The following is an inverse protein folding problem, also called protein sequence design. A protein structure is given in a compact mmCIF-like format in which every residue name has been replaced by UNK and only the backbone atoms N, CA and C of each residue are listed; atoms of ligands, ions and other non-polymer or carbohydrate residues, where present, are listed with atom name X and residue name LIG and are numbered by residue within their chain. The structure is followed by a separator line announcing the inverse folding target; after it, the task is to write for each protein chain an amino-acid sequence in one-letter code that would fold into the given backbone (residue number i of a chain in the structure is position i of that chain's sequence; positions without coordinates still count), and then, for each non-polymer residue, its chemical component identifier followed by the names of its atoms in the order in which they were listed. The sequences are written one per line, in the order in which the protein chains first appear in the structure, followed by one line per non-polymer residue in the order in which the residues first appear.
data_IF_570293410127
#
_entry.id   IF_570293410127
#
_cell.length_a   1.000
_cell.length_b   1.000
_cell.length_c   1.000
_cell.angle_alpha   90.00
_cell.angle_beta   90.00
_cell.angle_gamma   90.00
#
_symmetry.space_group_name_H-M   'P 1'
#
loop_
_entity.id
_entity.type
_entity.pdbx_description
1 polymer ?
#
# COMPACT_ATOMS: atom_id res chain seq x y z
N UNK A 1 19.04 32.86 -26.27
CA UNK A 1 18.49 32.86 -24.52
C UNK A 1 16.74 32.80 -24.64
N UNK A 2 16.48 31.75 -24.26
CA UNK A 2 15.15 31.37 -23.67
C UNK A 2 15.64 29.95 -22.83
N UNK A 3 15.35 30.18 -21.74
CA UNK A 3 15.14 29.03 -20.50
C UNK A 3 13.58 28.94 -20.33
N UNK A 4 13.36 27.55 -20.26
CA UNK A 4 12.46 26.43 -20.12
C UNK A 4 11.90 26.61 -18.42
N UNK A 5 10.45 26.93 -18.26
CA UNK A 5 9.76 27.01 -17.39
C UNK A 5 9.55 25.53 -16.64
N UNK A 6 10.77 24.84 -16.43
CA UNK A 6 9.75 23.78 -15.18
C UNK A 6 8.90 23.97 -14.26
N UNK A 7 7.67 23.72 -14.02
CA UNK A 7 6.72 24.43 -13.04
C UNK A 7 7.04 22.76 -12.02
N UNK A 8 7.75 23.14 -11.09
CA UNK A 8 8.00 22.41 -9.99
C UNK A 8 7.24 22.38 -8.97
N UNK A 9 6.12 20.96 -9.41
CA UNK A 9 5.69 20.83 -8.40
C UNK A 9 5.96 20.58 -6.89
N UNK A 10 5.61 21.16 -5.80
CA UNK A 10 5.51 21.59 -5.06
C UNK A 10 5.51 20.00 -3.92
N UNK A 11 6.37 18.89 -4.03
CA UNK A 11 5.96 17.98 -2.73
C UNK A 11 5.67 18.46 -1.63
N UNK A 12 4.90 18.20 -1.23
CA UNK A 12 4.46 18.02 0.31
C UNK A 12 5.49 17.21 1.19
N UNK A 13 6.64 17.96 1.29
CA UNK A 13 6.85 17.17 2.86
C UNK A 13 6.26 16.95 3.54
N UNK A 14 5.95 15.50 4.10
CA UNK A 14 5.03 15.24 5.38
C UNK A 14 6.22 14.83 5.88
N UNK A 15 6.51 15.47 7.19
CA UNK A 15 7.15 15.44 8.56
C UNK A 15 6.98 14.70 9.30
N UNK A 16 7.41 13.11 9.40
CA UNK A 16 7.03 12.59 10.70
C UNK A 16 7.92 12.71 11.63
N UNK A 17 7.54 13.02 13.21
CA UNK A 17 8.60 13.46 14.12
C UNK A 17 7.78 12.54 15.53
N UNK A 18 8.69 11.75 15.74
CA UNK A 18 7.68 11.48 17.40
C UNK A 18 8.67 10.75 18.52
N UNK A 19 9.28 12.13 18.98
CA UNK A 19 10.17 11.98 20.99
C UNK A 19 11.51 11.39 20.21
N UNK A 20 12.14 12.17 21.18
CA UNK A 20 13.85 12.27 21.46
C UNK A 20 14.20 12.50 23.12
N UNK A 21 14.74 12.26 24.04
CA UNK A 21 14.93 12.39 25.57
C UNK A 21 15.23 13.70 25.68
N UNK A 22 15.26 14.60 26.62
CA UNK A 22 15.22 15.44 27.33
C UNK A 22 16.74 16.05 27.16
N UNK A 23 17.56 15.99 26.20
CA UNK A 23 18.98 16.64 25.92
C UNK A 23 18.82 18.15 26.33
N UNK A 24 19.54 18.84 27.46
CA UNK A 24 19.73 20.28 27.64
C UNK A 24 20.82 20.42 26.80
N UNK A 25 21.19 20.13 25.62
CA UNK A 25 22.59 20.21 24.85
C UNK A 25 22.49 21.62 23.88
N UNK A 26 21.26 22.07 23.73
CA UNK A 26 21.15 23.54 23.32
C UNK A 26 21.24 24.47 24.17
N UNK A 27 22.39 25.31 24.64
CA UNK A 27 22.90 25.87 25.43
C UNK A 27 22.15 27.46 25.21
N UNK A 28 21.16 27.85 25.78
CA UNK A 28 20.42 29.02 25.58
C UNK A 28 20.87 29.77 25.54
N UNK A 29 21.11 30.43 24.24
CA UNK A 29 22.74 31.59 23.81
C UNK A 29 23.46 30.91 22.86
N UNK A 30 24.16 29.53 22.53
CA UNK A 30 24.98 29.58 21.37
C UNK A 30 24.02 29.68 19.99
N UNK A 31 24.06 30.30 19.12
CA UNK A 31 23.18 30.49 18.01
C UNK A 31 22.20 29.38 17.69
N UNK A 32 21.48 28.95 18.03
CA UNK A 32 20.51 27.90 17.23
C UNK A 32 20.02 28.46 15.50
N UNK A 33 20.36 29.79 15.85
CA UNK A 33 20.21 30.49 14.35
C UNK A 33 21.68 29.87 13.24
N UNK A 34 22.78 29.83 13.53
CA UNK A 34 23.67 29.16 13.21
C UNK A 34 23.77 28.09 12.87
N UNK A 35 23.37 26.59 13.92
CA UNK A 35 23.00 25.45 13.68
C UNK A 35 22.20 25.67 12.46
N UNK A 36 20.69 26.29 12.55
CA UNK A 36 19.71 25.85 11.19
C UNK A 36 20.15 26.34 10.27
N UNK A 37 20.98 27.36 10.04
CA UNK A 37 21.74 28.04 8.82
C UNK A 37 23.21 26.82 8.54
N UNK A 38 23.57 26.27 8.99
CA UNK A 38 24.51 25.29 8.99
C UNK A 38 24.45 24.03 8.36
N UNK A 39 22.83 23.48 9.18
CA UNK A 39 22.10 22.38 8.53
C UNK A 39 21.24 22.24 7.45
N UNK A 40 21.17 23.65 6.36
CA UNK A 40 19.78 24.34 5.81
C UNK A 40 18.93 24.16 6.21
N UNK A 41 18.52 24.37 6.99
CA UNK A 41 16.68 24.29 7.52
C UNK A 41 15.95 25.64 7.80
N UNK A 42 16.59 26.56 7.50
CA UNK A 42 16.05 27.71 7.91
C UNK A 42 14.90 27.60 7.28
N UNK A 43 13.80 27.30 6.36
CA UNK A 43 12.60 26.73 6.37
C UNK A 43 11.57 26.55 7.17
N UNK A 44 12.24 25.78 8.38
CA UNK A 44 11.82 25.25 9.09
C UNK A 44 12.05 25.51 11.37
N UNK A 45 12.85 26.87 10.60
CA UNK A 45 13.25 27.61 11.97
C UNK A 45 12.18 27.90 13.04
N UNK A 46 10.67 28.46 12.89
CA UNK A 46 10.32 28.55 14.18
C UNK A 46 9.61 27.33 14.16
N UNK A 47 9.23 25.76 13.31
CA UNK A 47 9.19 24.76 14.04
C UNK A 47 10.06 24.11 15.09
N UNK A 48 11.84 23.90 14.87
CA UNK A 48 12.49 23.84 15.93
C UNK A 48 12.49 24.79 16.21
N UNK A 49 12.39 26.24 17.13
CA UNK A 49 12.16 27.19 18.10
C UNK A 49 11.13 26.74 19.17
N UNK A 50 9.85 26.53 18.62
CA UNK A 50 8.64 25.75 19.07
C UNK A 50 9.11 24.41 19.77
N UNK A 51 9.82 23.57 19.41
CA UNK A 51 10.13 22.47 19.95
C UNK A 51 11.21 22.45 20.90
N UNK A 52 12.02 23.20 20.95
CA UNK A 52 12.37 23.57 22.07
C UNK A 52 12.11 23.99 23.19
N UNK A 53 11.33 25.15 23.52
CA UNK A 53 10.13 25.90 23.97
C UNK A 53 9.38 24.59 24.54
N UNK A 54 8.98 23.97 24.22
CA UNK A 54 7.99 22.62 24.56
C UNK A 54 9.36 21.14 24.94
N UNK A 55 10.37 21.70 25.79
CA UNK A 55 10.99 20.63 25.85
C UNK A 55 11.86 19.76 25.14
N UNK A 56 11.41 19.43 24.32
CA UNK A 56 12.04 18.76 22.92
C UNK A 56 13.36 19.06 22.96
N UNK A 57 14.36 17.76 23.15
CA UNK A 57 15.67 17.56 22.63
C UNK A 57 16.02 18.14 21.32
N UNK A 58 17.56 18.45 21.04
CA UNK A 58 18.10 18.58 20.04
C UNK A 58 18.21 17.34 18.94
N UNK A 59 17.81 16.48 19.30
CA UNK A 59 17.84 15.07 18.45
C UNK A 59 16.71 14.92 18.18
N UNK A 60 15.45 15.60 18.06
CA UNK A 60 14.16 16.04 17.32
C UNK A 60 14.36 17.10 16.61
N UNK A 61 15.30 17.92 16.73
CA UNK A 61 15.25 19.02 15.74
C UNK A 61 15.90 18.99 14.41
N UNK A 62 17.04 18.11 15.10
CA UNK A 62 18.21 18.12 13.86
C UNK A 62 18.18 16.48 13.48
N UNK A 63 17.93 15.26 13.63
CA UNK A 63 18.13 14.33 13.31
C UNK A 63 17.28 14.05 11.70
N UNK A 64 18.05 13.74 11.00
CA UNK A 64 17.83 13.25 9.54
C UNK A 64 17.47 11.61 9.30
N UNK A 65 15.99 11.32 9.61
CA UNK A 65 15.57 10.30 9.49
C UNK A 65 15.47 9.97 7.84
N UNK A 66 15.72 8.33 6.95
CA UNK A 66 15.75 8.26 5.99
C UNK A 66 14.49 7.62 6.08
N UNK A 67 13.35 7.93 4.67
CA UNK A 67 12.41 7.15 4.66
C UNK A 67 13.10 5.76 4.00
N UNK A 68 13.56 5.97 3.28
CA UNK A 68 13.85 4.57 2.58
C UNK A 68 14.51 3.39 3.05
N UNK A 69 15.43 4.05 4.34
CA UNK A 69 16.17 3.13 4.98
C UNK A 69 15.51 1.93 6.14
N UNK A 70 14.57 2.76 6.35
CA UNK A 70 14.03 2.58 7.87
C UNK A 70 12.79 1.46 7.70
N UNK A 71 12.61 1.34 6.39
CA UNK A 71 11.23 0.36 5.94
C UNK A 71 11.63 -1.08 5.25
N UNK A 72 13.43 -1.56 5.77
CA UNK A 72 13.34 -2.63 4.85
C UNK A 72 12.85 -3.82 5.92
N UNK A 73 12.20 -4.74 5.00
CA UNK A 73 11.30 -5.87 5.66
C UNK A 73 12.34 -6.60 6.00
N UNK A 74 12.57 -6.95 6.95
CA UNK A 74 13.32 -8.06 7.52
C UNK A 74 12.33 -9.66 6.85
N UNK A 75 12.92 -10.17 5.74
CA UNK A 75 12.47 -11.43 5.31
C UNK A 75 12.55 -12.14 7.09
N UNK A 76 11.36 -13.33 6.77
CA UNK A 76 11.04 -13.98 8.69
C UNK A 76 11.64 -15.15 8.34
N UNK A 77 12.48 -15.58 7.44
CA UNK A 77 12.98 -16.55 7.46
C UNK A 77 14.14 -16.56 7.73
N UNK A 78 15.42 -15.39 7.71
CA UNK A 78 16.48 -15.00 7.89
C UNK A 78 16.47 -14.75 9.60
N UNK A 79 15.45 -14.70 10.04
CA UNK A 79 16.45 -14.23 11.70
C UNK A 79 16.03 -15.09 12.85
N UNK A 80 14.88 -16.26 12.25
CA UNK A 80 15.08 -17.39 13.41
C UNK A 80 15.51 -18.74 12.91
N UNK A 81 16.61 -18.46 11.96
CA UNK A 81 17.74 -19.78 12.04
C UNK A 81 18.81 -19.70 13.16
N UNK A 82 18.55 -20.10 14.04
CA UNK A 82 19.54 -19.89 15.09
C UNK A 82 19.65 -19.19 16.01
N UNK A 83 18.49 -18.45 16.79
CA UNK A 83 18.25 -17.89 18.22
C UNK A 83 18.97 -19.13 19.11
N UNK A 84 20.44 -19.25 19.35
CA UNK A 84 20.11 -20.41 20.17
C UNK A 84 20.41 -19.36 21.84
N UNK A 85 19.67 -19.80 22.10
CA UNK A 85 19.64 -19.13 23.82
C UNK A 85 20.70 -19.18 24.58
N UNK A 86 21.24 -17.83 24.93
CA UNK A 86 22.64 -17.82 25.14
C UNK A 86 23.10 -19.31 27.11
N UNK A 87 23.75 -20.19 26.65
CA UNK A 87 23.92 -20.41 27.94
C UNK A 87 25.17 -20.05 28.42
N UNK A 88 25.26 -20.08 29.75
CA UNK A 88 26.24 -19.55 30.35
C UNK A 88 27.34 -20.40 30.27
N UNK A 89 28.58 -20.23 30.51
CA UNK A 89 29.98 -20.34 29.94
C UNK A 89 30.12 -20.74 28.51
N UNK A 90 30.01 -20.13 28.01
CA UNK A 90 30.48 -20.01 26.28
C UNK A 90 30.87 -19.46 26.00
N UNK A 91 32.32 -19.24 25.45
CA UNK A 91 33.49 -18.06 24.93
C UNK A 91 32.96 -16.65 24.66
N UNK A 92 33.72 -16.28 24.75
CA UNK A 92 33.75 -14.70 24.60
C UNK A 92 33.37 -14.00 23.21
N UNK A 93 33.88 -15.06 22.93
CA UNK A 93 33.99 -14.98 20.76
C UNK A 93 32.39 -14.44 20.68
N UNK A 94 31.10 -14.90 20.93
CA UNK A 94 30.26 -14.79 19.99
C UNK A 94 29.18 -13.64 19.81
N UNK A 95 30.26 -12.35 20.82
CA UNK A 95 29.44 -10.89 20.91
C UNK A 95 30.79 -10.18 20.69
N UNK A 96 31.79 -10.47 19.77
CA UNK A 96 32.57 -9.82 19.13
C UNK A 96 32.87 -9.83 17.27
N UNK A 97 31.58 -10.01 16.65
CA UNK A 97 31.13 -9.66 15.67
C UNK A 97 30.76 -8.06 15.94
N UNK A 98 31.40 -7.62 15.20
CA UNK A 98 31.06 -6.13 14.60
C UNK A 98 29.80 -5.99 13.43
N UNK A 99 29.31 -6.78 13.72
CA UNK A 99 28.62 -6.98 12.55
C UNK A 99 27.04 -6.20 13.10
N UNK A 100 27.21 -4.65 12.52
CA UNK A 100 26.11 -4.31 12.08
C UNK A 100 25.61 -4.52 10.66
N UNK A 101 23.99 -4.70 11.05
CA UNK A 101 23.38 -5.77 9.77
C UNK A 101 23.32 -4.78 8.37
N UNK A 102 24.35 -4.53 8.13
CA UNK A 102 24.30 -4.36 6.34
C UNK A 102 23.24 -4.49 5.66
N UNK A 103 22.49 -3.60 4.91
CA UNK A 103 21.81 -3.75 3.64
C UNK A 103 22.07 -3.09 2.83
N UNK A 104 22.38 -4.16 1.81
CA UNK A 104 23.45 -3.17 0.29
C UNK A 104 24.59 -2.70 0.44
N UNK A 105 25.43 -3.29 0.98
CA UNK A 105 26.66 -2.89 2.03
C UNK A 105 26.46 -1.49 2.46
N UNK A 106 25.58 -0.73 3.06
CA UNK A 106 25.38 0.36 3.43
C UNK A 106 24.64 -0.26 5.17
N UNK A 107 24.91 0.38 6.51
CA UNK A 107 24.28 0.57 7.73
C UNK A 107 22.93 1.01 7.99
N UNK A 108 22.07 -0.42 8.58
CA UNK A 108 20.71 0.12 8.47
C UNK A 108 20.36 0.38 9.76
N UNK A 109 19.10 0.93 10.12
CA UNK A 109 18.60 1.18 11.50
C UNK A 109 17.20 0.76 11.51
N UNK A 110 16.79 -0.12 12.46
CA UNK A 110 15.20 -0.62 12.28
C UNK A 110 14.92 -0.67 13.92
N UNK A 111 13.36 -1.22 14.34
CA UNK A 111 13.00 -0.82 15.38
C UNK A 111 13.34 -1.42 16.53
N UNK A 112 14.50 -2.80 16.48
CA UNK A 112 15.04 -3.11 17.45
C UNK A 112 15.99 -2.44 17.62
N UNK A 113 16.39 -1.58 16.81
CA UNK A 113 17.99 -0.69 16.92
C UNK A 113 17.81 -0.30 18.11
N UNK A 114 18.64 -0.11 19.12
CA UNK A 114 18.70 0.73 19.88
C UNK A 114 20.40 1.84 19.77
N UNK A 115 19.85 2.87 19.77
CA UNK A 115 20.95 4.04 19.34
C UNK A 115 21.53 4.41 20.79
N UNK A 116 22.17 4.76 21.44
CA UNK A 116 22.91 5.26 22.19
C UNK A 116 23.50 6.40 21.84
N UNK A 117 23.13 7.54 22.62
CA UNK A 117 23.59 8.89 22.88
C UNK A 117 24.82 9.05 22.62
N UNK A 118 25.94 9.38 21.84
CA UNK A 118 27.03 9.63 22.28
C UNK A 118 27.30 11.08 23.14
N UNK A 119 26.28 11.90 23.63
CA UNK A 119 26.63 13.41 23.77
C UNK A 119 25.92 13.46 25.77
N UNK A 120 25.15 12.44 26.06
CA UNK A 120 24.71 12.64 26.89
C UNK A 120 23.14 11.52 27.31
N UNK A 121 23.29 10.67 29.18
CA UNK A 121 22.73 9.73 29.05
C UNK A 121 21.27 9.50 28.48
N UNK A 122 21.28 9.03 27.38
CA UNK A 122 19.78 8.68 26.70
C UNK A 122 19.82 7.21 26.04
N UNK A 123 19.13 6.30 25.75
CA UNK A 123 18.84 5.61 25.10
C UNK A 123 17.58 5.69 23.85
N UNK A 124 17.99 5.83 22.62
CA UNK A 124 17.23 6.66 21.82
C UNK A 124 16.50 5.21 20.92
N UNK A 125 15.42 5.34 21.14
CA UNK A 125 14.13 4.02 20.98
C UNK A 125 13.20 4.41 19.66
N UNK A 126 13.00 4.19 18.49
CA UNK A 126 12.12 4.68 17.70
C UNK A 126 10.74 3.58 18.47
N UNK A 127 9.60 4.64 18.56
CA UNK A 127 8.61 4.23 18.83
C UNK A 127 7.45 3.84 18.14
N UNK A 128 7.71 3.85 16.41
CA UNK A 128 6.79 4.13 15.28
C UNK A 128 8.37 3.73 14.35
N UNK A 129 7.90 3.08 13.27
CA UNK A 129 8.57 2.93 11.89
C UNK A 129 7.83 3.11 10.93
N UNK A 130 8.24 4.07 9.57
CA UNK A 130 7.33 3.98 8.26
C UNK A 130 6.84 3.09 8.00
N UNK A 131 6.80 1.93 8.68
CA UNK A 131 6.26 0.78 8.32
C UNK A 131 5.35 0.55 7.87
N UNK A 132 4.35 1.05 8.95
CA UNK A 132 2.54 1.72 8.09
C UNK A 132 2.47 2.28 7.08
N UNK A 133 2.97 2.54 6.65
CA UNK A 133 3.06 2.82 5.32
C UNK A 133 3.68 1.59 4.72
N UNK A 134 3.04 0.14 4.65
CA UNK A 134 3.21 -0.64 4.30
C UNK A 134 2.86 -0.04 2.62
N UNK A 135 4.06 0.13 1.82
CA UNK A 135 3.63 -0.10 0.12
C UNK A 135 3.89 -2.07 -0.06
N UNK A 136 2.15 -1.80 0.09
CA UNK A 136 2.33 -3.60 0.30
C UNK A 136 3.17 -3.93 -1.00
N UNK A 137 3.90 -4.74 -0.26
CA UNK A 137 5.04 -5.65 -1.36
C UNK A 137 4.13 -6.40 -1.92
N UNK A 138 3.62 -6.37 -3.04
CA UNK A 138 3.30 -7.37 -4.39
C UNK A 138 4.34 -8.26 -4.25
N UNK A 139 4.24 -9.43 -3.79
CA UNK A 139 5.11 -10.76 -4.50
C UNK A 139 4.94 -11.10 -6.03
N UNK A 140 6.06 -10.68 -6.87
CA UNK A 140 5.92 -10.83 -7.99
C UNK A 140 5.35 -12.37 -8.85
N UNK A 141 5.86 -13.30 -7.88
CA UNK A 141 5.89 -14.53 -7.88
C UNK A 141 4.64 -15.07 -7.22
N UNK A 142 3.43 -14.27 -6.49
CA UNK A 142 2.19 -14.58 -5.96
C UNK A 142 1.57 -14.91 -7.18
N UNK A 143 1.55 -16.06 -7.84
CA UNK A 143 0.29 -15.82 -9.38
C UNK A 143 -1.08 -15.73 -9.27
N UNK A 144 -1.05 -15.93 -7.97
CA UNK A 144 -3.03 -16.02 -7.42
C UNK A 144 -3.09 -14.52 -7.39
N UNK A 145 -2.55 -13.67 -6.23
CA UNK A 145 -2.95 -12.23 -6.25
C UNK A 145 -2.84 -11.80 -7.89
N UNK A 146 -1.68 -11.94 -8.61
CA UNK A 146 -1.63 -11.16 -9.56
C UNK A 146 -2.85 -10.81 -10.67
N UNK A 147 -3.51 -12.55 -10.40
CA UNK A 147 -4.39 -13.07 -11.10
C UNK A 147 -5.77 -11.91 -10.80
N UNK A 148 -6.02 -11.86 -9.29
CA UNK A 148 -6.69 -11.19 -8.69
C UNK A 148 -6.85 -10.34 -9.63
N UNK A 149 -5.85 -9.36 -9.00
CA UNK A 149 -5.52 -7.79 -9.44
C UNK A 149 -5.75 -7.33 -11.00
N UNK A 150 -5.31 -8.40 -11.97
CA UNK A 150 -5.25 -8.31 -13.25
C UNK A 150 -6.86 -8.37 -13.63
N UNK A 151 -7.56 -9.28 -13.08
CA UNK A 151 -8.78 -9.37 -13.36
C UNK A 151 -9.36 -8.22 -13.31
N UNK A 152 -9.17 -7.66 -11.80
CA UNK A 152 -10.82 -6.67 -11.22
C UNK A 152 -10.04 -5.09 -12.28
N UNK A 153 -8.65 -5.15 -12.37
CA UNK A 153 -8.55 -3.96 -13.91
C UNK A 153 -8.69 -4.23 -15.44
N UNK A 154 -8.96 -5.33 -15.39
CA UNK A 154 -8.95 -5.80 -16.91
C UNK A 154 -10.85 -5.64 -17.11
N UNK A 155 -11.50 -6.30 -16.02
CA UNK A 155 -13.11 -5.79 -15.77
C UNK A 155 -13.53 -4.13 -16.04
N UNK A 156 -12.51 -3.36 -14.95
CA UNK A 156 -12.69 -2.14 -14.56
C UNK A 156 -11.55 -0.53 -14.77
N UNK A 157 -11.09 -1.31 -15.61
CA UNK A 157 -9.82 -0.13 -15.60
C UNK A 157 -9.90 0.93 -16.27
N UNK A 158 -10.94 1.26 -17.16
CA UNK A 158 -12.12 2.48 -17.96
C UNK A 158 -12.64 3.42 -16.70
N UNK A 159 -12.87 2.91 -15.39
CA UNK A 159 -13.91 3.04 -14.50
C UNK A 159 -13.12 3.71 -13.10
N UNK A 160 -14.33 4.44 -12.36
CA UNK A 160 -14.00 5.07 -11.11
C UNK A 160 -13.16 4.35 -9.95
N UNK A 161 -12.38 5.25 -9.38
CA UNK A 161 -12.07 4.36 -7.98
C UNK A 161 -13.46 3.54 -7.35
N UNK A 162 -14.35 4.53 -7.25
CA UNK A 162 -15.38 3.69 -6.69
C UNK A 162 -15.74 2.04 -7.31
N UNK A 163 -15.68 2.06 -8.65
CA UNK A 163 -16.15 1.15 -9.35
C UNK A 163 -15.16 -0.20 -9.23
N UNK A 164 -13.72 0.71 -8.98
CA UNK A 164 -13.07 -0.40 -8.83
C UNK A 164 -12.70 -1.27 -7.41
N UNK A 165 -13.68 -0.30 -6.40
CA UNK A 165 -14.07 -0.77 -5.14
C UNK A 165 -15.01 -2.07 -4.74
N UNK A 166 -16.06 -1.53 -6.03
CA UNK A 166 -17.21 -2.54 -5.82
C UNK A 166 -17.06 -3.51 -6.82
N UNK A 167 -16.14 -3.73 -7.49
CA UNK A 167 -15.98 -4.81 -8.21
C UNK A 167 -15.19 -5.84 -7.37
N UNK A 168 -13.91 -5.03 -6.54
CA UNK A 168 -13.23 -5.87 -5.75
C UNK A 168 -13.71 -6.75 -4.73
N UNK A 169 -14.52 -5.94 -4.52
CA UNK A 169 -15.66 -6.38 -3.05
C UNK A 169 -16.99 -7.50 -3.69
N UNK A 170 -17.11 -7.27 -4.85
CA UNK A 170 -18.01 -8.30 -5.64
C UNK A 170 -17.18 -9.65 -5.63
N UNK A 171 -16.05 -9.69 -6.43
CA UNK A 171 -15.02 -10.98 -5.66
C UNK A 171 -15.13 -11.75 -4.45
N UNK A 172 -14.95 -10.69 -3.49
CA UNK A 172 -14.67 -10.83 -2.10
C UNK A 172 -16.15 -11.97 -1.53
N UNK A 173 -16.92 -11.08 -2.23
CA UNK A 173 -18.45 -11.73 -1.62
C UNK A 173 -18.69 -12.99 -2.05
N UNK A 174 -18.13 -13.18 -2.97
CA UNK A 174 -18.29 -14.42 -3.62
C UNK A 174 -18.17 -15.41 -2.92
N UNK A 175 -16.61 -15.00 -2.07
CA UNK A 175 -15.95 -16.29 -1.34
C UNK A 175 -16.10 -17.09 -0.61
N UNK A 176 -16.53 -18.44 -0.72
CA UNK A 176 -17.59 -19.60 0.73
C UNK A 176 -18.97 -18.88 0.93
N UNK A 177 -19.67 -18.25 -0.45
CA UNK A 177 -20.94 -17.99 0.09
C UNK A 177 -21.65 -18.67 -1.46
N UNK A 178 -22.98 -19.25 -0.71
CA UNK A 178 -24.14 -19.35 -1.68
C UNK A 178 -23.75 -19.83 -3.05
N UNK A 179 -24.02 -19.41 -4.43
CA UNK A 179 -23.72 -20.93 -5.46
C UNK A 179 -21.92 -20.85 -5.78
N UNK A 180 -21.46 -20.35 -5.01
CA UNK A 180 -19.85 -19.97 -5.22
C UNK A 180 -19.40 -21.06 -3.95
N UNK A 181 -19.80 -21.14 -2.64
CA UNK A 181 -19.42 -22.02 -1.43
C UNK A 181 -17.91 -22.66 -1.85
N UNK A 182 -18.52 -23.71 -3.12
CA UNK A 182 -17.70 -24.78 -3.73
C UNK A 182 -16.04 -23.95 -4.26
N UNK A 183 -15.80 -22.38 -4.08
CA UNK A 183 -14.57 -22.18 -5.22
C UNK A 183 -14.30 -21.47 -3.90
N UNK A 184 -14.33 -21.23 -2.84
CA UNK A 184 -13.47 -20.79 -1.11
C UNK A 184 -12.10 -19.63 -1.67
N UNK A 185 -11.77 -19.66 -2.69
CA UNK A 185 -11.14 -18.51 -2.36
C UNK A 185 -11.17 -17.09 -3.72
N UNK A 186 -11.10 -15.90 -3.60
CA UNK A 186 -10.83 -15.44 -4.52
C UNK A 186 -9.85 -15.32 -5.81
N UNK A 187 -9.00 -16.27 -5.87
CA UNK A 187 -8.70 -16.95 -7.18
C UNK A 187 -9.42 -17.44 -7.59
N UNK A 188 -10.01 -18.95 -7.00
CA UNK A 188 -11.18 -19.51 -7.99
C UNK A 188 -12.30 -18.82 -8.08
N UNK A 189 -12.45 -17.90 -7.68
CA UNK A 189 -13.96 -17.12 -8.28
C UNK A 189 -13.30 -16.42 -9.59
N UNK A 190 -12.21 -16.02 -9.34
CA UNK A 190 -12.03 -14.94 -10.62
C UNK A 190 -11.79 -16.56 -11.90
N UNK A 191 -11.10 -17.28 -11.40
CA UNK A 191 -10.68 -18.49 -12.63
C UNK A 191 -12.17 -19.45 -13.02
N UNK A 192 -13.02 -19.69 -11.90
CA UNK A 192 -14.11 -20.52 -12.24
C UNK A 192 -15.31 -19.41 -12.42
N UNK A 193 -15.73 -18.24 -12.73
CA UNK A 193 -17.15 -18.04 -12.05
C UNK A 193 -16.99 -17.22 -13.54
N UNK A 194 -16.68 -16.54 -14.28
CA UNK A 194 -17.39 -16.29 -15.78
C UNK A 194 -16.80 -14.85 -15.86
N UNK A 195 -15.35 -14.81 -15.44
CA UNK A 195 -14.88 -13.14 -15.53
C UNK A 195 -14.22 -12.97 -16.92
N UNK A 196 -14.40 -12.31 -17.70
CA UNK A 196 -14.39 -11.98 -19.09
C UNK A 196 -12.83 -11.57 -19.13
N UNK A 197 -12.47 -10.76 -18.29
CA UNK A 197 -11.07 -10.28 -18.48
C UNK A 197 -9.76 -11.38 -18.26
N UNK A 198 -10.07 -12.65 -17.12
CA UNK A 198 -9.64 -13.84 -17.12
C UNK A 198 -9.19 -14.66 -18.69
N UNK A 199 -10.55 -14.93 -18.81
CA UNK A 199 -10.77 -15.66 -19.66
C UNK A 199 -10.49 -15.36 -21.22
N UNK A 200 -10.93 -13.97 -21.33
CA UNK A 200 -10.40 -13.36 -22.96
C UNK A 200 -9.20 -12.38 -22.64
N UNK A 201 -8.27 -12.49 -22.08
CA UNK A 201 -7.34 -10.97 -21.59
C UNK A 201 -7.02 -9.77 -22.74
N UNK A 202 -7.74 -8.87 -21.79
CA UNK A 202 -7.82 -7.80 -22.70
C UNK A 202 -7.07 -6.77 -22.55
N UNK A 203 -6.63 -5.57 -22.93
CA UNK A 203 -5.37 -4.82 -23.10
C UNK A 203 -5.35 -4.25 -21.30
N UNK A 204 -5.71 -3.94 -20.31
CA UNK A 204 -5.57 -3.60 -19.59
C UNK A 204 -5.46 -4.84 -18.64
N UNK A 205 -6.12 -5.85 -18.69
CA UNK A 205 -5.24 -7.04 -17.97
C UNK A 205 -3.92 -7.52 -18.48
N UNK A 206 -3.40 -7.12 -19.36
CA UNK A 206 -1.98 -7.84 -19.81
C UNK A 206 -1.29 -6.49 -18.57
N UNK A 207 -1.79 -4.94 -19.23
CA UNK A 207 -0.75 -4.26 -19.00
C UNK A 207 -0.64 -3.85 -17.36
N UNK A 208 -1.31 -4.82 -16.55
CA UNK A 208 -1.03 -4.62 -15.23
C UNK A 208 -0.50 -5.73 -14.72
N UNK A 209 -0.55 -6.71 -15.52
CA UNK A 209 0.01 -8.11 -15.27
C UNK A 209 1.74 -7.81 -15.52
N UNK A 210 1.76 -7.34 -16.60
CA UNK A 210 3.32 -6.76 -17.06
C UNK A 210 3.80 -5.77 -15.94
N UNK A 211 2.98 -5.19 -15.54
CA UNK A 211 3.88 -4.01 -14.55
C UNK A 211 3.75 -4.49 -13.41
N UNK A 212 2.94 -5.47 -12.75
CA UNK A 212 3.01 -6.36 -11.55
C UNK A 212 4.50 -7.00 -11.42
N UNK A 213 4.69 -7.51 -12.89
CA UNK A 213 5.74 -8.17 -12.68
C UNK A 213 6.95 -7.81 -12.61
N UNK A 214 7.21 -6.52 -13.13
CA UNK A 214 8.26 -5.47 -13.65
C UNK A 214 8.20 -3.79 -12.12
N UNK A 215 7.44 -4.01 -11.24
CA UNK A 215 6.79 -3.08 -11.22
C UNK A 215 8.10 -2.06 -10.26
N UNK A 216 7.86 -0.71 -11.54
CA UNK A 216 8.83 0.43 -10.95
C UNK A 216 8.28 2.02 -10.16
N UNK A 217 6.93 1.79 -9.78
CA UNK A 217 5.81 2.68 -9.32
C UNK A 217 6.01 3.97 -9.98
N UNK A 218 6.21 3.63 -11.59
CA UNK A 218 6.00 4.81 -12.10
C UNK A 218 4.37 5.01 -13.15
N UNK A 219 3.66 3.70 -13.08
CA UNK A 219 2.55 3.98 -13.29
C UNK A 219 1.54 4.73 -12.33
N UNK A 220 1.22 5.55 -12.20
CA UNK A 220 -0.05 6.36 -11.13
C UNK A 220 -0.84 6.18 -11.05
N UNK A 221 -1.88 5.27 -12.12
CA UNK A 221 -3.51 4.94 -12.15
C UNK A 221 -3.01 4.05 -11.62
N UNK A 222 -2.22 2.93 -12.24
CA UNK A 222 -2.14 1.54 -11.59
C UNK A 222 -1.70 1.26 -9.93
N UNK A 223 -0.67 2.26 -9.92
CA UNK A 223 -0.04 2.45 -8.25
C UNK A 223 -1.58 2.94 -7.53
N UNK A 224 -2.43 4.00 -8.16
CA UNK A 224 -3.62 4.51 -7.44
C UNK A 224 -4.50 3.36 -6.95
N UNK A 225 -4.89 2.55 -8.33
CA UNK A 225 -5.71 1.26 -8.50
C UNK A 225 -5.04 0.21 -7.14
N UNK A 226 -3.86 0.03 -6.85
CA UNK A 226 -3.30 -1.20 -6.09
C UNK A 226 -3.59 -0.16 -4.18
N UNK A 227 -3.59 0.82 -4.26
CA UNK A 227 -4.17 1.75 -3.59
C UNK A 227 -5.24 0.86 -2.62
N UNK A 228 -6.14 1.40 -3.31
CA UNK A 228 -7.54 1.22 -3.51
C UNK A 228 -8.03 -0.22 -3.59
N UNK A 229 -7.45 -1.00 -3.98
CA UNK A 229 -8.03 -2.15 -4.31
C UNK A 229 -7.11 -3.39 -2.90
N UNK A 230 -5.94 -3.39 -2.95
CA UNK A 230 -5.33 -4.63 -1.67
C UNK A 230 -6.12 -4.48 -0.48
N UNK A 231 -5.92 -3.09 0.10
CA UNK A 231 -6.78 -3.39 1.31
C UNK A 231 -8.37 -4.32 1.35
N UNK A 232 -8.77 -4.16 0.27
CA UNK A 232 -10.25 -5.21 -0.23
C UNK A 232 -9.77 -6.68 0.11
N UNK A 233 -8.79 -6.70 -0.75
CA UNK A 233 -8.26 -8.44 -1.30
C UNK A 233 -7.65 -8.63 -0.09
N UNK A 234 -6.88 -7.76 0.90
CA UNK A 234 -6.59 -8.63 2.16
C UNK A 234 -7.54 -8.45 3.29
N UNK A 235 -8.65 -8.04 2.58
CA UNK A 235 -9.91 -7.70 4.24
C UNK A 235 -9.59 -7.16 5.10
N UNK A 236 -8.42 -6.01 4.83
CA UNK A 236 -7.96 -5.37 5.80
C UNK A 236 -9.78 -3.64 5.91
N UNK A 237 -10.13 -3.82 4.57
CA UNK A 237 -11.42 -2.66 4.43
C UNK A 237 -12.85 -3.57 4.78
N UNK A 238 -13.53 -2.99 5.83
CA UNK A 238 -14.93 -3.51 5.77
C UNK A 238 -15.98 -3.43 4.26
N UNK A 239 -16.59 -4.55 4.27
CA UNK A 239 -17.42 -3.91 2.88
C UNK A 239 -18.45 -3.23 3.33
N UNK A 240 -18.35 -2.27 1.82
CA UNK A 240 -19.09 -0.99 1.94
C UNK A 240 -20.29 -1.33 0.73
N UNK A 241 -20.50 -2.58 0.60
CA UNK A 241 -21.11 -2.78 -1.16
C UNK A 241 -22.75 -3.38 -0.20
N UNK A 242 -22.57 -3.67 0.96
CA UNK A 242 -23.85 -4.52 1.55
C UNK A 242 -23.81 -5.72 0.60
N UNK A 243 -22.89 -6.64 0.46
CA UNK A 243 -22.84 -8.25 -0.42
C UNK A 243 -23.50 -7.73 -1.99
N UNK A 244 -22.87 -7.00 -2.44
CA UNK A 244 -22.48 -6.58 -3.69
C UNK A 244 -21.85 -7.89 -4.27
N UNK A 245 -22.55 -9.05 -5.32
CA UNK A 245 -21.95 -9.73 -5.70
C UNK A 245 -22.41 -10.11 -7.70
N UNK A 246 -23.22 -9.08 -8.11
CA UNK A 246 -23.08 -9.39 -9.70
C UNK A 246 -22.49 -8.02 -9.89
N UNK A 247 -22.33 -7.78 -11.63
CA UNK A 247 -21.92 -6.12 -12.03
C UNK A 247 -22.03 -6.75 -13.53
N UNK A 248 -22.42 -6.07 -14.38
CA UNK A 248 -22.11 -6.29 -15.66
C UNK A 248 -22.20 -4.50 -16.29
N UNK A 249 -21.61 -4.59 -17.96
CA UNK A 249 -21.19 -2.72 -18.28
C UNK A 249 -22.46 -2.87 -18.70
N UNK A 250 -23.55 -1.98 -19.26
CA UNK A 250 -24.89 -2.11 -20.07
C UNK A 250 -24.51 -1.66 -21.57
N UNK A 251 -23.64 -0.58 -21.75
CA UNK A 251 -22.91 -0.16 -23.13
C UNK A 251 -22.40 -1.29 -24.08
N UNK A 252 -20.99 -1.60 -22.85
CA UNK A 252 -20.31 -3.03 -23.23
C UNK A 252 -20.98 -4.44 -23.57
N UNK A 253 -21.96 -4.73 -22.79
CA UNK A 253 -23.24 -5.75 -23.64
C UNK A 253 -23.62 -5.50 -24.04
N UNK A 254 -24.33 -4.39 -24.78
CA UNK A 254 -25.07 -4.01 -25.67
C UNK A 254 -24.13 -4.37 -27.30
N UNK A 255 -22.72 -3.77 -26.87
CA UNK A 255 -21.95 -3.98 -28.06
C UNK A 255 -21.50 -5.40 -28.77
N UNK A 256 -21.34 -6.37 -27.28
CA UNK A 256 -21.02 -7.44 -27.43
C UNK A 256 -22.67 -8.44 -27.90
N UNK A 257 -23.43 -8.01 -27.80
CA UNK A 257 -25.16 -8.59 -28.15
C UNK A 257 -24.91 -8.18 -29.58
N UNK A 258 -24.61 -7.41 -30.04
CA UNK A 258 -24.47 -6.66 -31.54
C UNK A 258 -23.67 -7.45 -32.28
N UNK A 259 -22.41 -7.42 -31.84
CA UNK A 259 -21.47 -8.45 -32.49
C UNK A 259 -21.80 -10.43 -32.44
N UNK A 260 -22.42 -10.97 -31.38
CA UNK A 260 -22.37 -11.91 -31.28
C UNK A 260 -24.00 -12.22 -30.67
N UNK A 261 -25.16 -12.37 -31.06
CA UNK A 261 -26.60 -12.15 -30.03
C UNK A 261 -26.69 -13.72 -30.01
N UNK A 262 -25.91 -14.73 -30.74
CA UNK A 262 -26.29 -15.92 -29.86
C UNK A 262 -25.78 -16.73 -29.32
N UNK A 263 -24.78 -15.58 -28.84
CA UNK A 263 -23.25 -15.76 -27.08
C UNK A 263 -23.93 -15.34 -26.52
N UNK A 264 -24.05 -13.45 -26.40
CA UNK A 264 -24.30 -12.68 -25.63
C UNK A 264 -25.96 -11.91 -25.67
N UNK A 265 -26.53 -12.51 -24.33
CA UNK A 265 -28.13 -11.64 -24.44
C UNK A 265 -27.61 -10.08 -24.57
N UNK A 266 -28.42 -9.20 -24.74
CA UNK A 266 -28.57 -8.06 -24.57
C UNK A 266 -28.56 -7.40 -23.48
N UNK A 267 -29.18 -8.44 -22.42
CA UNK A 267 -29.43 -7.48 -20.96
C UNK A 267 -29.14 -9.02 -19.90
N UNK A 268 -28.31 -9.44 -19.43
CA UNK A 268 -27.70 -10.41 -18.97
C UNK A 268 -28.70 -11.28 -17.69
N UNK A 269 -29.16 -12.74 -17.48
CA UNK A 269 -30.24 -12.97 -16.78
C UNK A 269 -30.29 -12.52 -15.40
N UNK A 270 -29.48 -12.29 -14.73
CA UNK A 270 -28.31 -11.46 -13.68
C UNK A 270 -29.56 -10.29 -12.99
N UNK A 271 -29.41 -9.30 -14.21
CA UNK A 271 -30.50 -8.36 -14.30
C UNK A 271 -31.37 -8.50 -14.31
N UNK A 272 -32.59 -9.62 -14.61
CA UNK A 272 -33.67 -9.67 -14.49
C UNK A 272 -34.15 -10.82 -13.26
N UNK A 273 -33.07 -11.15 -12.39
CA UNK A 273 -33.52 -12.15 -11.65
C UNK A 273 -34.21 -11.72 -10.38
N UNK A 274 -35.35 -11.53 -9.79
CA UNK A 274 -36.10 -11.06 -9.00
C UNK A 274 -35.47 -11.80 -7.58
N UNK A 275 -34.39 -12.45 -7.72
CA UNK A 275 -34.22 -11.94 -6.29
C UNK A 275 -32.86 -11.44 -5.74
N UNK A 276 -32.41 -10.32 -7.01
CA UNK A 276 -31.63 -9.43 -6.91
C UNK A 276 -32.15 -8.16 -6.77
N UNK A 277 -31.44 -6.94 -6.36
CA UNK A 277 -31.70 -6.05 -6.78
C UNK A 277 -30.59 -5.17 -6.73
N UNK A 278 -30.69 -3.55 -7.56
CA UNK A 278 -29.41 -2.85 -8.42
C UNK A 278 -29.22 -2.04 -6.90
N UNK A 279 -28.06 -2.32 -6.69
CA UNK A 279 -27.20 -1.40 -5.52
C UNK A 279 -26.52 -0.66 -6.28
N UNK A 280 -26.72 1.37 -5.54
CA UNK A 280 -26.05 2.32 -6.23
C UNK A 280 -25.18 3.03 -5.30
N UNK A 281 -23.60 3.35 -6.34
CA UNK A 281 -22.84 3.76 -5.54
C UNK A 281 -22.52 5.41 -5.56
N UNK A 282 -22.15 6.07 -4.63
CA UNK A 282 -21.67 7.65 -4.80
C UNK A 282 -20.35 7.12 -5.93
N UNK A 283 -20.06 7.86 -6.81
CA UNK A 283 -18.74 7.91 -7.52
C UNK A 283 -18.80 7.19 -8.82
N UNK A 284 -19.91 6.29 -8.96
CA UNK A 284 -19.99 5.79 -9.79
C UNK A 284 -20.99 5.95 -11.10
N UNK A 285 -21.03 7.46 -11.02
CA UNK A 285 -23.00 7.65 -11.68
C UNK A 285 -22.26 7.82 -13.33
N UNK A 286 -21.06 8.02 -13.46
CA UNK A 286 -20.50 8.07 -14.81
C UNK A 286 -19.74 6.59 -15.58
N UNK A 287 -20.25 5.93 -14.75
CA UNK A 287 -19.33 4.37 -15.23
C UNK A 287 -20.35 3.66 -15.98
N UNK A 288 -20.07 2.80 -16.50
CA UNK A 288 -20.86 1.70 -17.63
C UNK A 288 -20.84 0.76 -16.83
N UNK A 289 -21.67 0.93 -15.46
CA UNK A 289 -21.94 -0.29 -14.39
C UNK A 289 -23.30 -0.31 -13.95
N UNK A 290 -24.18 -1.36 -13.59
CA UNK A 290 -24.93 -1.53 -12.66
C UNK A 290 -24.37 -2.57 -12.13
N UNK A 291 -24.60 -2.65 -10.39
CA UNK A 291 -24.65 -3.55 -9.33
C UNK A 291 -25.55 -3.96 -8.73
N UNK A 292 -25.48 -5.68 -8.39
CA UNK A 292 -26.47 -6.13 -7.58
C UNK A 292 -25.92 -7.19 -6.48
N UNK A 293 -27.43 -7.10 -5.67
CA UNK A 293 -26.81 -7.75 -4.42
C UNK A 293 -28.16 -8.78 -4.06
N UNK A 294 -28.28 -10.18 -3.63
CA UNK A 294 -29.72 -10.21 -3.16
C UNK A 294 -30.34 -9.72 -2.22
N UNK A 295 -31.48 -9.62 -2.40
CA UNK A 295 -32.61 -8.72 -1.48
C UNK A 295 -32.78 -9.88 -0.32
N UNK A 296 -32.63 -9.22 1.18
CA UNK A 296 -32.64 -10.11 1.96
C UNK A 296 -34.04 -10.61 2.50
#
# INVERSE_FOLDING_TARGET
KEEGKEDKKKKKDKVNIVSFGNCTCIPQGEELDKIIQSENLMDKKEKIKKAIENGKGTCYCFMNLNKEWENLPISNESVLREMVLPKGGVEKRAFRSNSHLKFNGMEGIHMGSKLFCQFGQGIITALESGQNNVDTIIDPTDEELLIILATIYGEAAGCSEMAWRVVAHAIMNRVGVRDWDKYGTAYKIVTETGFDAFKYPNAPYLEILEYLKNRDYANERIERFLEVVLPIIMEEEADITNNVAYFYSPETQKAAHKRDPKKYREVPRMAEDERLEEAKFEGTENDDFRFFRFKD
#
